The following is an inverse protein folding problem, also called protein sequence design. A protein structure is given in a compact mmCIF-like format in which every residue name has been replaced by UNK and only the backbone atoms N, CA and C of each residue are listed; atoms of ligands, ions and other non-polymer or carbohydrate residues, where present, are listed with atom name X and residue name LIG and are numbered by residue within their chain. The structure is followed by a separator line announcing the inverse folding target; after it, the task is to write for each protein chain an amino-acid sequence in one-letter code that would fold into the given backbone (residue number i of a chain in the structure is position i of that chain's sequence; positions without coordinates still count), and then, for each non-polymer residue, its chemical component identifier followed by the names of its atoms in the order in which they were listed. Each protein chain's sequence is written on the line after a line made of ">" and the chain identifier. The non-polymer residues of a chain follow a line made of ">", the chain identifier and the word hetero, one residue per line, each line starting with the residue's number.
data_IF_553720008879
#
_entry.id   IF_553720008879
#
_cell.length_a   1.000
_cell.length_b   1.000
_cell.length_c   1.000
_cell.angle_alpha   90.00
_cell.angle_beta   90.00
_cell.angle_gamma   90.00
#
_symmetry.space_group_name_H-M   'P 1'
#
loop_
_entity.id
_entity.type
_entity.pdbx_description
1 polymer ?
#
# COMPACT_ATOMS: atom_id res chain seq x y z
N UNK A 1 -3.06 1.81 11.63
CA UNK A 1 -3.34 2.87 13.00
C UNK A 1 -4.25 1.93 13.85
N UNK A 2 -5.27 1.43 12.98
CA UNK A 2 -6.15 0.18 14.08
C UNK A 2 -5.04 -0.57 14.80
N UNK A 3 -3.95 -1.34 14.11
CA UNK A 3 -3.22 -2.23 15.02
C UNK A 3 -2.51 -1.65 16.20
N UNK A 4 -2.77 -0.15 16.38
CA UNK A 4 -1.57 0.34 17.28
C UNK A 4 -0.19 0.81 17.09
N UNK A 5 -0.02 1.01 15.73
CA UNK A 5 1.32 1.40 15.51
C UNK A 5 1.15 2.85 15.15
N UNK A 6 2.67 3.60 15.65
CA UNK A 6 2.76 4.45 15.44
C UNK A 6 2.67 5.04 13.73
N UNK A 7 2.02 5.68 12.72
CA UNK A 7 2.16 5.87 11.72
C UNK A 7 2.50 7.57 11.20
N UNK A 8 3.40 7.32 10.24
CA UNK A 8 4.04 8.27 9.39
C UNK A 8 3.29 8.69 8.00
N UNK A 9 2.79 9.70 7.62
CA UNK A 9 1.95 9.69 6.32
C UNK A 9 3.29 10.60 5.51
N UNK A 10 3.00 10.60 3.97
CA UNK A 10 3.89 11.95 3.72
C UNK A 10 5.39 11.48 3.46
N UNK A 11 5.60 10.51 3.50
CA UNK A 11 7.05 9.81 3.55
C UNK A 11 7.34 9.54 2.16
N UNK A 12 8.35 10.70 1.57
CA UNK A 12 8.49 10.59 0.19
C UNK A 12 7.50 10.69 -0.96
N UNK A 13 6.56 11.76 -0.38
CA UNK A 13 5.38 12.50 -1.07
C UNK A 13 4.24 11.25 -0.64
N UNK A 14 4.16 10.13 -0.56
CA UNK A 14 2.88 9.88 -0.88
C UNK A 14 3.27 8.09 0.14
N UNK A 15 4.63 7.68 0.51
CA UNK A 15 4.49 6.74 1.05
C UNK A 15 3.95 6.69 2.76
N UNK A 16 3.83 5.55 3.32
CA UNK A 16 3.47 5.40 4.60
C UNK A 16 4.40 4.45 5.35
N UNK A 17 4.58 5.40 6.77
CA UNK A 17 5.67 4.29 7.83
C UNK A 17 4.84 3.80 9.19
N UNK A 18 4.48 2.62 9.25
CA UNK A 18 4.23 2.45 10.68
C UNK A 18 5.35 1.83 11.36
N UNK A 19 5.38 2.11 13.15
CA UNK A 19 6.20 1.70 13.65
C UNK A 19 6.07 1.14 15.10
N UNK A 20 6.28 -0.10 15.13
CA UNK A 20 6.03 -1.26 15.91
C UNK A 20 7.04 -1.28 17.29
N UNK A 21 7.16 -0.63 18.41
CA UNK A 21 7.93 -0.98 19.21
C UNK A 21 7.81 -1.75 20.13
N UNK A 22 8.80 -3.10 19.94
CA UNK A 22 8.83 -3.94 20.94
C UNK A 22 9.83 -4.62 21.49
N UNK A 23 10.12 -3.80 22.37
CA UNK A 23 11.00 -3.91 23.37
C UNK A 23 12.76 -3.80 22.46
N UNK A 24 14.03 -4.03 23.49
CA UNK A 24 14.96 -3.92 22.61
C UNK A 24 15.69 -4.88 22.01
N UNK A 25 16.28 -4.22 20.20
CA UNK A 25 17.04 -5.40 19.94
C UNK A 25 17.25 -4.72 18.23
N UNK A 26 17.54 -5.10 17.61
CA UNK A 26 17.84 -4.78 16.23
C UNK A 26 16.46 -3.95 15.27
N UNK A 27 16.55 -3.19 14.53
CA UNK A 27 15.09 -2.41 14.02
C UNK A 27 15.02 -3.51 12.49
N UNK A 28 13.99 -3.62 12.43
CA UNK A 28 13.73 -4.99 11.06
C UNK A 28 12.75 -3.83 10.29
N UNK A 29 13.15 -3.82 9.18
CA UNK A 29 12.64 -3.12 8.06
C UNK A 29 11.70 -3.84 6.98
N UNK A 30 10.03 -4.02 6.71
CA UNK A 30 9.59 -4.61 5.85
C UNK A 30 8.91 -3.54 4.74
N UNK A 31 9.13 -3.78 3.51
CA UNK A 31 8.73 -3.14 2.69
C UNK A 31 7.86 -3.62 1.65
N UNK A 32 6.31 -2.81 1.34
CA UNK A 32 5.25 -3.37 0.22
C UNK A 32 5.18 -2.44 -0.61
N UNK A 33 5.24 -2.24 -1.91
CA UNK A 33 5.33 -1.51 -2.80
C UNK A 33 3.65 -1.09 -2.77
N UNK A 34 2.71 0.26 -3.00
CA UNK A 34 1.79 0.78 -3.11
C UNK A 34 0.97 1.21 -4.44
N UNK A 35 2.12 0.82 -5.42
CA UNK A 35 1.96 1.75 -6.53
C UNK A 35 0.60 0.84 -7.37
N UNK A 36 0.46 1.67 -8.50
CA UNK A 36 -0.80 1.01 -9.24
C UNK A 36 -0.51 1.35 -10.73
N UNK A 37 -1.03 0.46 -11.78
CA UNK A 37 -0.46 1.00 -13.30
C UNK A 37 -1.49 1.95 -14.04
N UNK A 38 -0.60 2.70 -14.70
CA UNK A 38 -2.60 3.24 -15.81
C UNK A 38 -2.96 2.50 -16.41
N UNK A 39 -3.84 1.67 -16.46
CA UNK A 39 -4.48 0.61 -16.73
C UNK A 39 -5.86 0.43 -16.22
N UNK A 40 -6.91 0.19 -17.36
CA UNK A 40 -8.38 0.46 -16.54
C UNK A 40 -8.27 -1.20 -16.32
N UNK A 41 -9.32 -1.30 -15.18
CA UNK A 41 -9.47 -3.03 -14.79
C UNK A 41 -10.91 -3.14 -15.76
N UNK A 42 -10.75 -4.38 -16.53
CA UNK A 42 -12.00 -4.64 -17.09
C UNK A 42 -12.14 -6.46 -16.62
N UNK A 43 -12.06 -6.80 -15.30
CA UNK A 43 -12.51 -7.60 -14.88
C UNK A 43 -14.05 -8.29 -14.90
N UNK A 44 -14.54 -7.01 -14.50
CA UNK A 44 -16.53 -7.36 -14.64
C UNK A 44 -16.74 -7.37 -12.87
N UNK A 45 -15.73 -7.57 -12.22
CA UNK A 45 -15.88 -7.40 -11.03
C UNK A 45 -16.93 -6.03 -10.12
N UNK A 46 -17.43 -6.17 -9.01
CA UNK A 46 -18.28 -5.21 -8.56
C UNK A 46 -17.55 -4.64 -7.71
N UNK A 47 -16.65 -4.36 -7.50
CA UNK A 47 -15.27 -4.00 -6.84
C UNK A 47 -14.50 -3.68 -7.55
N UNK A 48 -14.55 -3.86 -9.33
CA UNK A 48 -13.12 -2.81 -10.10
C UNK A 48 -12.86 -1.75 -9.81
N UNK A 49 -11.74 -1.63 -9.93
CA UNK A 49 -11.41 -0.36 -9.84
C UNK A 49 -12.02 0.89 -10.63
N UNK A 50 -12.17 2.18 -9.87
CA UNK A 50 -12.82 3.32 -10.74
C UNK A 50 -11.96 4.46 -10.18
N UNK A 51 -10.66 4.35 -10.07
CA UNK A 51 -9.80 5.33 -9.81
C UNK A 51 -9.18 5.98 -11.15
N UNK A 52 -8.69 7.09 -10.84
CA UNK A 52 -8.10 8.07 -11.99
C UNK A 52 -6.46 8.19 -11.18
N UNK A 53 -6.22 8.57 -12.35
CA UNK A 53 -4.63 9.16 -12.04
C UNK A 53 -4.44 10.65 -12.76
N UNK A 54 -3.19 10.78 -12.95
CA UNK A 54 -2.82 11.67 -13.49
C UNK A 54 -0.94 11.50 -13.96
N UNK A 55 -1.12 10.81 -15.15
CA UNK A 55 0.34 10.48 -16.08
C UNK A 55 0.66 11.50 -15.95
N UNK A 56 2.81 11.48 -16.13
CA UNK A 56 3.54 12.77 -16.77
C UNK A 56 3.19 13.29 -17.18
N UNK A 57 2.56 12.92 -18.49
CA UNK A 57 2.14 14.17 -18.98
C UNK A 57 1.14 14.95 -19.33
N UNK A 58 0.31 14.85 -18.06
CA UNK A 58 -0.59 15.43 -17.60
C UNK A 58 -2.10 15.16 -17.88
N UNK A 59 -2.56 13.76 -18.24
CA UNK A 59 -3.78 13.38 -18.63
C UNK A 59 -4.38 12.07 -17.77
N UNK A 60 -5.70 12.46 -17.57
CA UNK A 60 -6.58 11.81 -16.70
C UNK A 60 -6.29 10.43 -17.07
N UNK A 61 -6.18 9.23 -16.04
CA UNK A 61 -5.89 7.87 -16.77
C UNK A 61 -5.96 7.06 -15.85
N UNK A 62 -7.10 6.09 -16.19
CA UNK A 62 -7.23 5.40 -15.28
C UNK A 62 -6.47 4.45 -14.44
N UNK A 63 -6.92 3.53 -13.29
CA UNK A 63 -5.58 2.79 -12.21
C UNK A 63 -5.90 1.99 -11.87
N UNK A 64 -5.66 0.83 -11.80
CA UNK A 64 -5.19 -0.22 -11.11
C UNK A 64 -4.06 -1.16 -10.92
N UNK A 65 -4.10 -1.90 -9.97
CA UNK A 65 -3.41 -3.07 -9.60
C UNK A 65 -3.58 -3.62 -10.60
N UNK A 66 -2.15 -3.73 -11.08
CA UNK A 66 -1.99 -4.65 -12.15
C UNK A 66 -0.64 -5.69 -11.89
N UNK A 67 0.16 -5.47 -11.04
CA UNK A 67 1.44 -5.79 -11.05
C UNK A 67 1.71 -6.80 -9.44
N UNK A 68 0.82 -7.15 -8.60
CA UNK A 68 -0.03 -7.75 -7.26
C UNK A 68 0.96 -6.71 -6.52
N UNK A 69 1.10 -5.60 -6.28
CA UNK A 69 1.14 -4.91 -5.02
C UNK A 69 -0.04 -4.79 -4.22
N UNK A 70 -0.98 -5.12 -4.32
CA UNK A 70 -2.56 -5.29 -3.75
C UNK A 70 -1.99 -6.09 -2.81
N UNK A 71 -1.38 -7.39 -2.97
CA UNK A 71 -1.68 -8.76 -2.50
C UNK A 71 -0.29 -8.41 -1.35
N UNK A 72 0.85 -7.86 -2.23
CA UNK A 72 1.80 -7.51 -0.83
C UNK A 72 1.41 -6.91 -0.09
N UNK A 73 0.48 -5.63 0.22
CA UNK A 73 0.28 -4.40 1.15
C UNK A 73 -0.49 -5.64 2.00
N UNK A 74 -1.52 -6.34 1.34
CA UNK A 74 -2.10 -7.48 1.80
C UNK A 74 -1.55 -8.53 2.93
N UNK A 75 -0.59 -8.87 2.48
CA UNK A 75 0.21 -9.57 3.28
C UNK A 75 1.25 -9.23 3.74
N UNK A 76 1.30 -7.92 4.04
CA UNK A 76 2.15 -6.81 4.60
C UNK A 76 1.30 -6.88 6.11
N UNK A 77 0.05 -6.10 5.70
CA UNK A 77 -0.95 -5.93 7.10
C UNK A 77 -1.23 -7.29 7.68
N UNK A 78 -1.47 -8.40 7.07
CA UNK A 78 -1.72 -9.73 7.20
C UNK A 78 -0.45 -10.44 8.64
N UNK A 79 0.67 -9.72 8.33
CA UNK A 79 2.16 -10.21 8.64
C UNK A 79 2.11 -9.21 10.28
N UNK A 80 1.51 -8.46 9.78
CA UNK A 80 1.82 -7.25 11.06
C UNK A 80 0.63 -7.53 12.28
N UNK A 81 -0.31 -7.62 11.57
CA UNK A 81 -1.48 -8.46 12.33
C UNK A 81 -0.96 -9.27 13.75
N UNK A 82 -0.17 -10.33 12.68
CA UNK A 82 0.34 -11.28 13.81
C UNK A 82 1.39 -10.74 14.87
N UNK A 83 1.87 -9.71 14.40
CA UNK A 83 3.36 -9.47 15.42
C UNK A 83 2.59 -8.79 16.14
N UNK A 84 1.73 -7.90 16.32
CA UNK A 84 1.22 -7.34 17.61
C UNK A 84 0.22 -7.81 18.28
N UNK A 85 -0.06 -9.32 17.54
CA UNK A 85 -0.96 -9.99 18.44
C UNK A 85 -0.44 -10.81 20.02
#
# INVERSE_FOLDING_TARGET
>A
RDLGLEVHEGVGVTGVVGVLENGDGPVVWVRADMDALPVGEETGLAYASTATGIDPAGNTVPVMHACGHDMHVTAMIGAVEKLVA
#
